data_IF_985203418214
#
_entry.id   IF_985203418214
#
_cell.length_a   1.000
_cell.length_b   1.000
_cell.length_c   1.000
_cell.angle_alpha   90.00
_cell.angle_beta   90.00
_cell.angle_gamma   90.00
#
_symmetry.space_group_name_H-M   'P 1'
#
loop_
_entity.id
_entity.type
_entity.pdbx_description
1 polymer ?
#
# COMPACT_ATOMS: atom_id res chain seq x y z
N UNK A 1 -60.71 39.17 45.62
CA UNK A 1 -60.13 39.51 44.34
C UNK A 1 -59.24 39.48 44.37
N UNK A 2 -58.09 37.57 44.22
CA UNK A 2 -56.90 37.11 43.75
C UNK A 2 -56.94 36.88 42.26
N UNK A 3 -56.01 37.28 41.49
CA UNK A 3 -55.74 36.74 40.29
C UNK A 3 -54.55 36.97 39.69
N UNK A 4 -54.00 35.36 39.79
CA UNK A 4 -52.69 35.24 39.21
C UNK A 4 -52.65 35.93 37.97
N UNK A 5 -50.91 35.92 37.41
CA UNK A 5 -50.26 35.98 35.96
C UNK A 5 -49.38 34.86 36.38
N UNK A 6 -49.60 34.28 35.52
CA UNK A 6 -47.73 33.17 35.03
C UNK A 6 -47.39 34.06 34.32
N UNK A 7 -45.81 34.30 34.52
CA UNK A 7 -45.31 35.17 32.92
C UNK A 7 -44.82 33.70 32.68
N UNK A 8 -44.91 32.80 31.34
CA UNK A 8 -44.53 32.35 30.61
C UNK A 8 -43.24 33.06 29.81
N UNK A 9 -42.19 32.03 30.13
CA UNK A 9 -40.54 31.52 29.30
C UNK A 9 -40.85 31.92 28.10
N UNK A 10 -40.05 32.85 27.63
CA UNK A 10 -40.09 33.38 26.02
C UNK A 10 -38.95 32.40 25.36
N UNK A 11 -39.85 31.73 24.41
CA UNK A 11 -38.90 30.55 23.43
C UNK A 11 -37.67 31.13 22.75
N UNK A 12 -36.26 30.22 22.91
CA UNK A 12 -35.38 29.87 22.46
C UNK A 12 -36.50 29.32 20.77
N UNK A 13 -36.92 30.31 19.75
CA UNK A 13 -36.62 30.19 18.20
C UNK A 13 -35.31 30.60 17.79
N UNK A 14 -34.59 30.18 17.70
CA UNK A 14 -33.23 30.14 16.86
C UNK A 14 -32.64 29.43 15.89
N UNK A 15 -32.92 29.75 14.62
CA UNK A 15 -32.22 29.71 13.56
C UNK A 15 -33.45 28.29 12.57
N UNK A 16 -34.53 28.63 12.02
CA UNK A 16 -35.05 27.95 11.07
C UNK A 16 -34.15 28.40 9.47
N UNK A 17 -33.10 28.70 9.41
CA UNK A 17 -32.06 28.60 8.32
C UNK A 17 -32.25 28.63 6.78
N UNK A 18 -32.25 29.61 6.36
CA UNK A 18 -32.88 29.21 4.77
C UNK A 18 -31.69 28.40 4.20
N UNK A 19 -32.33 27.05 3.83
CA UNK A 19 -31.77 26.37 3.36
C UNK A 19 -32.00 26.49 1.87
N UNK A 20 -30.66 26.64 1.33
CA UNK A 20 -30.68 26.11 -0.54
C UNK A 20 -31.23 25.17 -0.98
N UNK A 21 -32.35 25.39 -2.11
CA UNK A 21 -33.24 24.93 -2.91
C UNK A 21 -33.21 23.78 -2.51
N UNK A 22 -34.21 22.70 -2.08
CA UNK A 22 -33.84 20.99 -2.51
C UNK A 22 -32.86 20.43 -1.53
N UNK A 23 -32.04 21.16 -0.77
CA UNK A 23 -31.50 20.73 0.61
C UNK A 23 -32.12 20.08 1.78
N UNK A 24 -32.03 19.01 2.56
CA UNK A 24 -31.82 18.93 3.89
C UNK A 24 -31.18 18.97 4.96
N UNK A 25 -31.46 19.05 5.94
CA UNK A 25 -30.10 19.36 7.39
C UNK A 25 -30.99 18.38 8.42
N UNK A 26 -29.79 17.77 8.82
CA UNK A 26 -29.88 16.55 9.57
C UNK A 26 -28.91 16.76 10.76
N UNK A 27 -29.44 17.34 12.36
CA UNK A 27 -28.15 17.89 12.83
C UNK A 27 -27.45 18.93 12.25
N UNK A 28 -26.02 18.67 12.34
CA UNK A 28 -25.24 19.74 11.55
C UNK A 28 -24.95 19.39 10.22
N UNK A 29 -25.02 17.69 9.76
CA UNK A 29 -25.14 17.67 7.95
C UNK A 29 -26.34 18.59 7.28
N UNK A 30 -25.93 19.03 6.02
CA UNK A 30 -26.80 19.43 4.92
C UNK A 30 -26.31 18.75 3.58
N UNK A 31 -27.19 18.27 2.91
CA UNK A 31 -26.82 18.33 1.53
C UNK A 31 -28.08 17.88 0.88
N UNK A 32 -27.85 17.79 -0.53
CA UNK A 32 -29.63 17.52 -1.10
C UNK A 32 -29.31 16.01 -1.69
N UNK A 33 -30.54 15.56 -1.06
CA UNK A 33 -30.75 14.45 -1.62
C UNK A 33 -30.90 13.90 -3.39
N UNK A 34 -30.91 14.66 -3.85
CA UNK A 34 -31.45 14.45 -5.54
C UNK A 34 -29.33 14.30 -6.51
N UNK A 35 -28.48 14.60 -5.28
CA UNK A 35 -26.94 14.41 -6.17
C UNK A 35 -26.53 13.33 -5.65
N UNK A 36 -27.33 12.17 -4.91
CA UNK A 36 -26.57 10.69 -4.49
C UNK A 36 -26.05 10.19 -5.89
N UNK A 37 -24.52 10.19 -5.85
CA UNK A 37 -23.21 9.80 -7.07
C UNK A 37 -23.35 8.42 -6.71
N UNK A 38 -23.17 7.52 -5.56
CA UNK A 38 -23.00 6.61 -5.38
C UNK A 38 -24.68 5.81 -4.77
N UNK A 39 -24.81 4.63 -5.26
CA UNK A 39 -26.10 3.97 -4.56
C UNK A 39 -25.75 2.40 -4.78
N UNK A 40 -25.48 2.22 -3.39
CA UNK A 40 -25.13 0.79 -2.86
C UNK A 40 -26.51 0.32 -2.35
N UNK A 41 -26.59 -1.46 -2.16
CA UNK A 41 -28.05 -1.70 -1.44
C UNK A 41 -28.01 -1.82 0.09
N UNK A 42 -26.93 -0.92 1.11
CA UNK A 42 -26.28 -0.70 1.74
C UNK A 42 -26.81 0.79 2.49
N UNK A 43 -26.30 1.55 1.78
CA UNK A 43 -26.55 3.13 1.89
C UNK A 43 -25.67 3.50 0.49
N UNK A 44 -26.26 4.80 0.34
CA UNK A 44 -26.45 5.96 -0.70
C UNK A 44 -25.28 7.10 -0.17
N UNK A 45 -24.53 7.68 -1.34
CA UNK A 45 -23.18 9.22 -0.82
C UNK A 45 -23.81 9.43 -1.63
N UNK A 46 -23.34 10.67 -1.14
CA UNK A 46 -23.90 12.54 -1.53
C UNK A 46 -22.68 13.56 -1.38
N UNK A 47 -22.81 14.61 -1.96
CA UNK A 47 -22.25 15.46 -1.66
C UNK A 47 -22.64 16.71 -0.33
N UNK A 48 -21.65 16.85 0.52
CA UNK A 48 -22.77 17.52 1.62
C UNK A 48 -21.48 18.46 2.49
N UNK A 49 -22.13 19.25 3.44
CA UNK A 49 -21.26 20.06 4.25
C UNK A 49 -21.88 19.56 5.31
N UNK A 50 -20.74 19.90 6.39
CA UNK A 50 -20.53 19.49 7.60
C UNK A 50 -20.16 21.21 8.23
N UNK A 51 -20.72 21.47 9.41
CA UNK A 51 -20.30 23.11 10.14
C UNK A 51 -19.40 24.10 9.00
N UNK A 52 -19.82 24.27 7.73
CA UNK A 52 -19.56 24.99 6.54
C UNK A 52 -18.34 23.86 5.54
N UNK A 53 -17.59 23.02 6.00
CA UNK A 53 -16.65 22.19 5.27
C UNK A 53 -17.28 21.49 4.39
N UNK A 54 -17.00 21.07 2.99
CA UNK A 54 -17.17 19.96 2.03
C UNK A 54 -17.04 18.52 2.47
N UNK A 55 -18.41 17.79 2.64
CA UNK A 55 -17.79 16.42 2.98
C UNK A 55 -18.83 15.53 2.22
N UNK A 56 -18.08 14.08 2.19
CA UNK A 56 -18.39 13.01 1.85
C UNK A 56 -20.14 12.95 2.65
N UNK A 57 -21.71 12.90 2.19
CA UNK A 57 -22.45 12.39 3.27
C UNK A 57 -22.77 10.61 2.57
N UNK A 58 -22.66 9.99 3.63
CA UNK A 58 -22.46 8.53 3.53
C UNK A 58 -24.21 7.78 4.08
N UNK A 59 -25.31 7.94 3.98
CA UNK A 59 -26.50 7.57 3.99
C UNK A 59 -26.98 6.20 4.13
N UNK A 60 -27.55 5.74 5.34
CA UNK A 60 -27.16 4.55 5.49
C UNK A 60 -29.06 3.86 6.02
N UNK A 61 -29.16 2.90 5.82
CA UNK A 61 -30.45 2.07 5.77
C UNK A 61 -30.85 1.62 6.63
N UNK A 62 -31.79 1.77 7.46
CA UNK A 62 -32.39 1.24 8.76
C UNK A 62 -31.94 -0.47 8.97
N UNK A 63 -31.83 -1.62 8.00
CA UNK A 63 -30.94 -2.70 8.04
C UNK A 63 -29.97 -2.84 8.45
N UNK A 64 -29.41 -1.87 7.94
CA UNK A 64 -27.71 -1.46 8.01
C UNK A 64 -27.44 -0.65 9.27
N UNK A 65 -28.30 -0.32 9.91
CA UNK A 65 -27.76 0.40 11.36
C UNK A 65 -26.65 0.04 11.97
N UNK A 66 -26.43 -1.08 12.76
CA UNK A 66 -25.86 -1.94 13.77
C UNK A 66 -24.57 -1.86 13.17
N UNK A 67 -24.52 -1.77 11.55
CA UNK A 67 -23.28 -2.09 10.83
C UNK A 67 -22.31 -0.49 10.77
N UNK A 68 -23.94 0.28 10.74
CA UNK A 68 -22.85 1.87 10.41
C UNK A 68 -22.29 1.99 12.07
N UNK A 69 -23.29 1.60 13.31
CA UNK A 69 -22.71 2.13 14.45
C UNK A 69 -20.93 1.85 14.88
N UNK A 70 -21.56 0.36 14.61
CA UNK A 70 -19.81 -0.68 14.52
C UNK A 70 -18.53 0.37 13.21
N UNK A 71 -18.89 0.72 12.78
CA UNK A 71 -18.32 1.55 11.39
C UNK A 71 -17.67 2.46 12.00
N UNK A 72 -18.49 3.44 12.58
CA UNK A 72 -18.12 5.22 13.19
C UNK A 72 -16.80 4.85 14.24
N UNK A 73 -17.50 3.51 15.06
CA UNK A 73 -16.51 2.98 16.22
C UNK A 73 -14.70 3.12 16.00
N UNK A 74 -14.85 2.36 14.97
CA UNK A 74 -13.44 2.00 14.17
C UNK A 74 -13.11 2.91 13.33
N UNK A 75 -14.27 3.90 12.95
CA UNK A 75 -13.15 5.07 12.25
C UNK A 75 -12.74 6.21 12.98
N UNK A 76 -13.30 6.19 14.51
CA UNK A 76 -12.84 7.57 15.74
C UNK A 76 -11.60 6.60 16.06
N UNK A 77 -11.66 5.63 16.01
CA UNK A 77 -10.12 4.63 16.50
C UNK A 77 -9.14 5.34 15.69
N UNK A 78 -9.44 5.35 14.18
CA UNK A 78 -8.37 5.22 13.47
C UNK A 78 -7.99 6.14 12.25
N UNK A 79 -8.83 7.20 12.37
CA UNK A 79 -9.05 8.41 11.77
C UNK A 79 -7.75 9.44 11.02
N UNK A 80 -6.96 9.04 12.45
CA UNK A 80 -5.90 9.85 12.68
C UNK A 80 -4.65 9.87 12.07
N UNK A 81 -4.72 8.73 10.90
CA UNK A 81 -3.73 8.36 9.90
C UNK A 81 -4.02 9.24 8.69
N UNK A 82 -2.88 9.73 8.31
CA UNK A 82 -3.28 9.92 6.91
C UNK A 82 -3.81 9.86 5.57
N UNK A 83 -3.30 8.38 5.74
CA UNK A 83 -3.79 7.20 4.58
C UNK A 83 -4.93 6.70 5.17
N UNK A 84 -6.05 7.01 6.05
CA UNK A 84 -7.11 7.06 6.59
C UNK A 84 -7.81 7.67 6.14
N UNK A 85 -9.35 7.20 5.84
CA UNK A 85 -10.27 8.14 5.55
C UNK A 85 -10.88 8.86 7.03
N UNK A 86 -10.99 9.87 6.86
CA UNK A 86 -11.21 11.54 7.85
C UNK A 86 -12.44 11.17 8.23
N UNK A 87 -13.04 10.79 9.45
CA UNK A 87 -14.57 10.72 10.19
C UNK A 87 -14.79 12.08 10.56
N UNK A 88 -16.27 12.86 10.32
CA UNK A 88 -16.54 14.06 10.79
C UNK A 88 -17.35 14.38 12.11
N UNK A 89 -18.65 13.31 11.90
CA UNK A 89 -20.25 13.00 12.58
C UNK A 89 -20.45 11.99 12.23
N UNK A 90 -21.84 11.83 12.83
CA UNK A 90 -22.76 10.74 12.50
C UNK A 90 -23.89 11.62 12.85
N UNK A 91 -24.83 11.59 12.09
CA UNK A 91 -26.44 12.36 12.51
C UNK A 91 -27.16 11.32 12.78
N UNK A 92 -28.72 11.55 13.13
CA UNK A 92 -29.73 10.55 12.38
C UNK A 92 -30.64 11.33 12.34
N UNK A 93 -31.70 11.00 11.45
CA UNK A 93 -33.23 11.20 11.96
C UNK A 93 -34.34 9.86 11.84
N UNK A 94 -35.72 10.09 11.88
CA UNK A 94 -36.45 8.85 12.17
C UNK A 94 -36.32 7.92 11.30
N UNK A 95 -35.60 7.92 9.91
CA UNK A 95 -35.68 7.01 9.02
C UNK A 95 -34.17 6.69 8.50
N UNK A 96 -32.84 7.27 8.99
CA UNK A 96 -31.99 6.83 8.23
C UNK A 96 -30.83 7.47 9.49
N UNK A 97 -29.52 7.38 9.52
CA UNK A 97 -28.27 7.69 10.05
C UNK A 97 -27.95 8.23 8.77
N UNK A 98 -26.71 9.03 9.25
CA UNK A 98 -25.88 9.93 8.33
C UNK A 98 -24.73 9.88 8.82
N UNK A 99 -23.11 9.66 8.35
CA UNK A 99 -21.95 9.56 8.62
C UNK A 99 -21.27 10.89 7.37
N UNK A 100 -20.69 11.79 7.94
CA UNK A 100 -19.82 12.73 7.19
C UNK A 100 -18.37 12.54 7.17
N UNK A 101 -17.77 12.24 6.28
CA UNK A 101 -16.40 11.70 5.65
C UNK A 101 -16.09 12.90 4.60
N UNK A 102 -14.49 12.96 5.17
CA UNK A 102 -13.50 13.66 4.12
C UNK A 102 -14.09 13.43 2.55
N UNK A 103 -13.86 14.74 1.89
CA UNK A 103 -14.68 14.40 0.37
C UNK A 103 -13.52 14.31 -0.36
N UNK A 104 -13.92 13.17 -1.44
CA UNK A 104 -12.19 12.81 -2.21
C UNK A 104 -12.51 13.20 -3.86
N UNK A 105 -11.78 13.59 -4.48
CA UNK A 105 -11.57 13.79 -5.80
C UNK A 105 -11.97 12.14 -6.37
N UNK A 106 -11.80 11.27 -6.46
CA UNK A 106 -11.77 10.04 -7.17
C UNK A 106 -11.51 9.25 -6.25
N UNK A 107 -11.85 7.55 -6.52
CA UNK A 107 -10.99 6.30 -6.46
C UNK A 107 -10.04 5.90 -6.95
N UNK A 108 -9.47 4.92 -6.52
CA UNK A 108 -8.10 4.27 -7.40
C UNK A 108 -8.69 3.55 -8.59
N UNK A 109 -9.95 3.09 -8.90
CA UNK A 109 -10.24 2.65 -10.19
C UNK A 109 -10.54 3.82 -10.79
N UNK A 110 -10.94 5.17 -10.67
CA UNK A 110 -11.01 6.34 -11.90
C UNK A 110 -9.43 6.37 -11.84
N UNK A 111 -8.57 6.82 -10.66
CA UNK A 111 -7.53 6.53 -11.39
C UNK A 111 -7.14 6.22 -12.33
N UNK A 112 -7.13 4.62 -12.08
CA UNK A 112 -6.21 3.51 -12.90
C UNK A 112 -7.61 4.05 -14.41
N UNK A 113 -8.97 3.80 -14.74
CA UNK A 113 -9.44 4.34 -15.84
C UNK A 113 -9.20 5.53 -16.76
N UNK A 114 -8.74 6.42 -15.97
CA UNK A 114 -7.94 7.77 -16.68
C UNK A 114 -7.14 8.75 -15.90
N UNK A 115 -5.70 8.01 -15.91
CA UNK A 115 -4.87 8.68 -15.57
C UNK A 115 -4.62 10.06 -16.18
N UNK A 116 -5.52 10.41 -17.13
CA UNK A 116 -5.00 11.64 -17.90
C UNK A 116 -5.27 12.94 -16.57
N UNK A 117 -6.10 12.71 -15.94
CA UNK A 117 -6.67 12.97 -14.94
C UNK A 117 -6.14 13.55 -14.08
N UNK A 118 -5.17 12.59 -13.29
CA UNK A 118 -3.79 12.47 -12.47
C UNK A 118 -3.28 13.10 -12.50
N UNK A 119 -2.59 14.39 -13.27
CA UNK A 119 -0.97 14.39 -14.18
C UNK A 119 0.04 14.50 -12.88
N UNK A 120 1.15 13.91 -12.69
CA UNK A 120 1.99 13.82 -12.12
C UNK A 120 1.83 13.19 -10.64
N UNK A 121 0.72 12.47 -10.73
CA UNK A 121 0.37 11.25 -9.98
C UNK A 121 0.91 10.00 -10.18
N UNK A 122 1.63 9.59 -9.55
CA UNK A 122 2.37 8.00 -9.82
C UNK A 122 1.68 6.95 -8.92
N UNK A 123 0.98 5.78 -9.94
CA UNK A 123 0.63 4.69 -9.13
C UNK A 123 1.51 3.73 -8.19
N UNK A 124 2.57 4.25 -8.04
CA UNK A 124 3.51 3.75 -7.02
C UNK A 124 3.40 4.14 -5.40
N UNK A 125 2.83 5.78 -5.56
CA UNK A 125 3.14 6.83 -4.38
C UNK A 125 1.70 6.53 -3.86
N UNK A 126 0.80 6.40 -4.66
CA UNK A 126 -0.93 5.95 -4.46
C UNK A 126 -0.75 4.11 -3.38
N UNK A 127 0.09 3.53 -3.98
CA UNK A 127 0.36 1.98 -3.60
C UNK A 127 0.74 2.12 -2.10
N UNK A 128 1.84 2.80 -1.84
CA UNK A 128 2.97 3.30 -1.08
C UNK A 128 1.74 3.68 -0.13
N UNK A 129 0.77 4.94 -0.15
CA UNK A 129 0.27 4.87 1.03
C UNK A 129 -0.70 4.60 1.15
N UNK A 130 -1.77 3.86 0.31
CA UNK A 130 -2.45 2.47 0.96
C UNK A 130 -1.97 1.83 1.39
N UNK A 131 -1.14 1.28 1.68
CA UNK A 131 -0.14 0.01 2.02
C UNK A 131 0.17 0.52 3.63
N UNK A 132 0.76 2.02 3.87
CA UNK A 132 0.76 2.74 5.31
C UNK A 132 -0.97 2.58 6.04
N UNK A 133 -1.77 3.30 5.15
CA UNK A 133 -2.72 3.14 5.47
C UNK A 133 -3.37 1.84 6.36
N UNK A 134 -3.04 0.80 5.62
CA UNK A 134 -3.59 -0.82 6.30
C UNK A 134 -2.83 -1.32 7.26
N UNK A 135 -1.53 -0.54 7.06
CA UNK A 135 -0.17 -1.10 8.47
C UNK A 135 -1.51 0.09 9.60
N UNK A 136 -1.54 0.80 9.30
CA UNK A 136 -2.12 1.48 10.46
C UNK A 136 -3.23 0.69 11.03
N UNK A 137 -4.42 0.25 10.16
CA UNK A 137 -5.39 -0.55 10.63
C UNK A 137 -5.11 -1.93 11.60
N UNK A 138 -3.88 -2.40 10.72
CA UNK A 138 -3.18 -3.78 11.16
C UNK A 138 -2.56 -3.66 12.92
N UNK A 139 -2.08 -2.30 12.61
CA UNK A 139 -1.38 -1.84 14.21
C UNK A 139 -2.75 -1.72 15.06
N UNK A 140 -3.53 -1.20 14.53
CA UNK A 140 -4.91 -1.00 16.18
C UNK A 140 -5.68 -2.56 15.86
N UNK A 141 -5.18 -3.60 15.04
CA UNK A 141 -6.04 -5.10 14.95
C UNK A 141 -7.04 -4.85 14.63
N UNK A 142 -7.36 -4.17 13.49
CA UNK A 142 -8.29 -3.88 12.77
C UNK A 142 -8.07 -4.52 11.65
N UNK A 143 -9.35 -5.37 10.93
CA UNK A 143 -8.73 -6.08 9.47
C UNK A 143 -10.16 -5.42 9.13
N UNK A 144 -9.62 -5.20 7.28
CA UNK A 144 -10.49 -4.25 6.29
C UNK A 144 -11.23 -4.98 5.97
N UNK A 145 -11.62 -6.32 4.88
CA UNK A 145 -12.33 -7.45 4.78
C UNK A 145 -12.50 -6.94 3.10
N UNK A 146 -12.63 -5.81 2.83
CA UNK A 146 -12.30 -5.31 1.77
C UNK A 146 -12.13 -4.59 0.87
N UNK A 147 -10.54 -4.56 1.15
CA UNK A 147 -9.54 -3.68 0.20
C UNK A 147 -9.97 -4.32 -1.57
N UNK A 148 -9.85 -3.26 -1.98
CA UNK A 148 -10.47 -3.22 -3.67
C UNK A 148 -10.33 -1.49 -4.22
N UNK A 149 -9.80 -1.37 -5.38
CA UNK A 149 -9.76 -0.34 -6.06
C UNK A 149 -11.13 0.69 -5.48
N UNK A 150 -11.87 0.98 -5.53
CA UNK A 150 -13.20 0.90 -5.40
C UNK A 150 -12.87 1.95 -3.64
N UNK A 151 -12.64 1.34 -2.69
CA UNK A 151 -12.44 1.97 -1.22
C UNK A 151 -11.09 2.25 -0.97
N UNK A 152 -10.34 2.72 -1.87
CA UNK A 152 -8.85 3.83 -2.01
C UNK A 152 -9.13 4.45 -2.36
N UNK A 153 -9.07 5.59 -1.85
CA UNK A 153 -9.78 6.79 -2.45
C UNK A 153 -8.79 8.18 -2.53
N UNK A 154 -8.65 8.74 -3.79
CA UNK A 154 -7.74 10.17 -3.94
C UNK A 154 -8.00 11.65 -3.01
N UNK A 155 -7.53 12.00 -2.73
CA UNK A 155 -7.60 13.53 -1.95
C UNK A 155 -8.01 14.58 -2.90
N UNK A 156 -8.46 15.73 -2.54
CA UNK A 156 -8.09 16.87 -3.52
C UNK A 156 -6.89 17.31 -3.48
N UNK A 157 -6.29 18.03 -4.50
CA UNK A 157 -4.86 18.56 -3.94
C UNK A 157 -4.97 19.29 -3.07
N UNK A 158 -4.00 19.70 -1.91
CA UNK A 158 -3.65 20.37 -1.01
C UNK A 158 -2.80 21.63 -1.03
N UNK A 159 -3.42 22.45 -0.41
CA UNK A 159 -2.27 23.96 -0.97
C UNK A 159 -1.39 24.07 -1.68
N UNK A 160 -0.51 22.81 -1.57
CA UNK A 160 0.79 22.96 -2.56
C UNK A 160 0.64 21.67 -3.38
N UNK A 161 -0.74 22.10 -4.20
CA UNK A 161 -0.74 20.51 -5.36
C UNK A 161 -0.94 19.08 -5.02
N UNK A 162 -0.56 18.38 -3.72
CA UNK A 162 -0.31 17.15 -3.04
C UNK A 162 -1.78 16.73 -3.20
N UNK A 163 -2.10 15.35 -3.51
CA UNK A 163 -2.72 14.36 -3.49
C UNK A 163 -2.42 13.36 -2.43
N UNK A 164 -3.49 12.69 -1.80
CA UNK A 164 -2.85 11.16 -1.37
C UNK A 164 -4.22 10.40 -1.65
N UNK A 165 -3.59 8.97 -1.26
CA UNK A 165 -4.64 7.77 -0.80
C UNK A 165 -4.76 7.68 0.56
N UNK A 166 -5.74 7.22 0.51
CA UNK A 166 -6.37 7.03 1.96
C UNK A 166 -7.95 5.81 1.89
N UNK A 167 -7.39 4.67 2.78
CA UNK A 167 -8.36 3.59 2.84
C UNK A 167 -9.90 3.98 3.67
N UNK A 168 -10.71 3.28 3.14
CA UNK A 168 -12.19 3.63 3.45
C UNK A 168 -12.82 2.56 3.43
N UNK A 169 -14.26 3.03 3.67
CA UNK A 169 -15.51 1.99 3.99
C UNK A 169 -15.34 0.73 4.41
N UNK A 170 -15.64 1.61 6.18
CA UNK A 170 -15.39 0.66 7.38
C UNK A 170 -16.46 -0.52 7.69
N UNK A 171 -17.80 -0.46 6.99
CA UNK A 171 -18.51 -1.67 7.11
C UNK A 171 -18.50 -2.66 6.85
N UNK A 172 -17.77 -3.18 6.20
CA UNK A 172 -17.07 -5.10 6.04
C UNK A 172 -15.60 -4.75 7.33
N UNK A 173 -15.26 -4.23 7.96
CA UNK A 173 -13.55 -3.74 9.22
C UNK A 173 -14.42 -4.67 10.18
N UNK A 174 -13.16 -5.54 10.63
CA UNK A 174 -13.57 -6.40 11.92
C UNK A 174 -12.54 -5.99 13.39
N UNK A 175 -12.38 -5.61 14.39
CA UNK A 175 -11.49 -5.72 15.49
C UNK A 175 -11.67 -6.94 16.05
N UNK A 176 -10.13 -7.20 15.64
CA UNK A 176 -9.76 -8.27 16.69
C UNK A 176 -9.75 -7.89 18.25
N UNK A 177 -10.13 -8.85 19.04
CA UNK A 177 -10.40 -8.76 20.51
C UNK A 177 -8.82 -9.47 20.97
N UNK A 178 -8.23 -8.43 22.02
CA UNK A 178 -7.36 -8.22 22.53
C UNK A 178 -6.40 -9.49 22.85
N UNK A 179 -5.20 -9.84 22.13
CA UNK A 179 -4.33 -11.20 22.34
C UNK A 179 -4.80 -11.84 21.14
N UNK A 180 -5.37 -11.72 20.42
CA UNK A 180 -5.94 -12.45 19.87
C UNK A 180 -5.50 -12.07 18.48
N UNK A 181 -5.02 -13.17 16.73
CA UNK A 181 -4.55 -12.87 16.01
C UNK A 181 -5.56 -13.56 15.16
N UNK A 182 -6.46 -13.71 15.54
CA UNK A 182 -7.31 -14.31 14.14
C UNK A 182 -8.64 -13.96 14.93
N UNK A 183 -10.25 -14.06 13.74
CA UNK A 183 -11.88 -14.24 13.77
C UNK A 183 -11.87 -14.96 13.31
N UNK A 184 -13.76 -15.18 13.64
CA UNK A 184 -14.20 -16.54 13.00
C UNK A 184 -14.74 -15.91 12.56
N UNK A 185 -15.13 -16.58 11.39
CA UNK A 185 -16.19 -16.63 9.77
C UNK A 185 -17.78 -16.42 10.44
N UNK A 186 -17.91 -16.58 11.51
CA UNK A 186 -19.82 -16.81 12.38
C UNK A 186 -20.77 -16.07 11.55
N UNK A 187 -20.21 -14.69 11.20
CA UNK A 187 -21.15 -13.60 10.47
C UNK A 187 -21.24 -13.68 9.11
N UNK A 188 -20.79 -14.73 8.20
CA UNK A 188 -21.02 -15.07 6.66
C UNK A 188 -19.37 -14.34 6.30
N UNK A 189 -19.58 -14.98 5.11
CA UNK A 189 -18.48 -14.37 3.95
C UNK A 189 -18.97 -12.51 3.59
N UNK A 190 -18.01 -12.12 4.28
CA UNK A 190 -17.83 -10.64 3.59
C UNK A 190 -16.59 -10.23 2.75
N UNK A 191 -16.44 -8.84 1.94
CA UNK A 191 -16.19 -8.66 0.90
C UNK A 191 -16.44 -8.58 -0.76
N UNK A 192 -16.00 -8.27 -1.66
CA UNK A 192 -16.46 -8.33 -2.95
C UNK A 192 -15.84 -8.85 -3.59
N UNK A 193 -16.60 -9.81 -4.49
CA UNK A 193 -15.96 -11.09 -5.18
C UNK A 193 -14.80 -10.68 -6.47
N UNK A 194 -13.81 -11.19 -6.35
CA UNK A 194 -13.10 -11.45 -7.05
C UNK A 194 -11.45 -10.71 -6.65
N UNK A 195 -11.74 -10.12 -4.74
CA UNK A 195 -10.96 -9.24 -4.49
C UNK A 195 -10.83 -10.22 -3.24
N UNK A 196 -11.95 -11.56 -2.74
CA UNK A 196 -11.57 -12.01 -1.44
C UNK A 196 -10.46 -13.45 -1.77
N UNK A 197 -9.89 -13.10 -0.57
CA UNK A 197 -8.74 -14.24 -0.15
C UNK A 197 -9.83 -15.57 -0.26
N UNK A 198 -8.64 -16.75 -0.88
CA UNK A 198 -9.21 -18.06 -0.77
C UNK A 198 -9.64 -18.30 0.57
N UNK A 199 -9.27 -18.34 1.39
CA UNK A 199 -9.72 -18.85 3.07
C UNK A 199 -10.76 -17.86 3.72
N UNK A 200 -10.86 -17.00 3.31
CA UNK A 200 -12.64 -16.80 3.10
C UNK A 200 -13.68 -17.47 2.80
N UNK A 201 -13.51 -17.94 2.23
CA UNK A 201 -14.61 -19.15 1.31
C UNK A 201 -14.79 -20.53 1.25
N UNK A 202 -13.33 -20.75 2.13
CA UNK A 202 -12.90 -22.96 1.97
C UNK A 202 -13.40 -22.86 3.41
N UNK A 203 -13.10 -23.84 4.06
CA UNK A 203 -13.58 -24.16 5.53
C UNK A 203 -13.02 -23.95 6.12
N UNK A 204 -11.76 -23.24 6.40
CA UNK A 204 -11.11 -22.70 7.44
C UNK A 204 -11.77 -21.64 8.19
N UNK A 205 -11.74 -21.86 10.08
CA UNK A 205 -12.75 -21.17 10.05
C UNK A 205 -12.18 -19.72 11.11
N UNK A 206 -10.62 -19.57 11.07
CA UNK A 206 -9.97 -18.85 11.50
C UNK A 206 -9.28 -18.10 10.06
N UNK A 207 -9.23 -16.78 10.04
CA UNK A 207 -8.98 -15.86 9.16
C UNK A 207 -8.02 -14.70 10.20
N UNK A 208 -7.22 -13.86 9.40
CA UNK A 208 -6.64 -13.04 10.02
C UNK A 208 -6.42 -12.14 8.61
N UNK A 209 -5.26 -10.91 9.20
CA UNK A 209 -4.91 -9.49 8.48
C UNK A 209 -4.45 -10.29 7.23
N UNK A 210 -4.13 -11.30 7.12
CA UNK A 210 -3.79 -12.59 5.54
C UNK A 210 -4.42 -11.68 4.65
N UNK A 211 -5.94 -11.86 4.79
CA UNK A 211 -6.59 -11.74 4.05
C UNK A 211 -6.64 -10.39 3.32
N UNK A 212 -6.28 -9.35 3.80
CA UNK A 212 -6.42 -7.39 3.16
C UNK A 212 -5.13 -7.74 2.45
N UNK A 213 -3.84 -8.68 2.62
CA UNK A 213 -2.43 -8.53 2.30
C UNK A 213 -2.75 -9.34 0.79
N UNK A 214 -3.62 -10.04 0.34
CA UNK A 214 -3.98 -10.92 -0.66
C UNK A 214 -4.65 -9.99 -1.67
N UNK A 215 -5.81 -9.29 -1.27
CA UNK A 215 -6.41 -8.17 -1.70
C UNK A 215 -5.87 -6.76 -2.44
N UNK A 216 -4.76 -6.86 -1.37
CA UNK A 216 -3.84 -5.13 -2.04
C UNK A 216 -2.64 -6.14 -2.33
N UNK A 217 -2.13 -7.33 -2.69
CA UNK A 217 -1.64 -7.76 -4.00
C UNK A 217 -2.43 -7.71 -5.07
N UNK A 218 -3.49 -8.28 -5.39
CA UNK A 218 -4.47 -7.94 -6.26
C UNK A 218 -4.39 -6.13 -6.63
N UNK A 219 -4.85 -5.77 -5.86
CA UNK A 219 -4.86 -4.05 -5.97
C UNK A 219 -2.88 -3.42 -6.53
N UNK A 220 -2.45 -4.09 -6.26
CA UNK A 220 -0.87 -3.74 -6.47
C UNK A 220 -0.85 -3.90 -8.33
N UNK A 221 -0.92 -5.49 -8.91
CA UNK A 221 -1.05 -5.75 -10.12
C UNK A 221 -2.13 -4.72 -10.94
N UNK A 222 -3.42 -4.71 -10.16
CA UNK A 222 -4.63 -4.03 -11.03
C UNK A 222 -3.72 -2.41 -11.28
N UNK A 223 -2.53 -1.41 -10.66
CA UNK A 223 -2.71 -0.74 -10.72
C UNK A 223 -1.51 -0.73 -11.46
N UNK A 224 -0.30 -1.38 -11.28
CA UNK A 224 0.88 -1.72 -12.85
C UNK A 224 0.52 -2.15 -13.76
N UNK A 225 -0.69 -2.61 -14.09
CA UNK A 225 -1.39 -3.75 -15.39
C UNK A 225 -2.18 -2.69 -15.71
N UNK A 226 -2.46 -1.21 -15.48
CA UNK A 226 -3.67 -0.40 -16.35
C UNK A 226 -4.75 -1.18 -16.19
N UNK A 227 -5.23 -1.80 -14.88
CA UNK A 227 -6.48 -2.35 -14.79
C UNK A 227 -6.72 -3.75 -14.87
N UNK A 228 -5.65 -4.64 -15.16
CA UNK A 228 -6.00 -5.73 -15.38
C UNK A 228 -5.56 -6.71 -13.92
N UNK A 229 -5.94 -8.24 -13.45
CA UNK A 229 -6.26 -8.68 -12.83
C UNK A 229 -5.32 -9.87 -12.31
N UNK A 230 -4.43 -10.42 -11.45
CA UNK A 230 -3.50 -11.90 -11.83
C UNK A 230 -4.92 -12.49 -12.15
N UNK A 231 -6.25 -12.62 -11.85
CA UNK A 231 -7.03 -14.22 -11.92
C UNK A 231 -7.96 -13.86 -12.55
N UNK A 232 -7.58 -12.83 -13.60
CA UNK A 232 -8.50 -12.72 -15.04
C UNK A 232 -9.40 -11.88 -15.55
N UNK A 233 -10.50 -12.06 -15.92
CA UNK A 233 -11.47 -10.96 -15.64
C UNK A 233 -12.51 -11.18 -14.85
N UNK A 234 -13.23 -10.74 -14.77
CA UNK A 234 -14.30 -9.99 -13.46
C UNK A 234 -15.24 -11.31 -12.97
N UNK A 235 -16.07 -11.96 -14.25
CA UNK A 235 -16.79 -13.28 -14.18
C UNK A 235 -15.87 -14.65 -14.00
N UNK A 236 -14.44 -14.34 -14.18
CA UNK A 236 -13.72 -15.82 -13.42
C UNK A 236 -13.28 -15.73 -12.42
N UNK A 237 -12.66 -14.01 -11.94
CA UNK A 237 -11.88 -14.30 -11.01
C UNK A 237 -11.77 -14.82 -9.76
N UNK A 238 -12.69 -15.18 -8.99
CA UNK A 238 -13.20 -15.38 -7.44
C UNK A 238 -12.95 -17.01 -8.22
N UNK A 239 -13.33 -18.02 -9.33
CA UNK A 239 -13.23 -19.04 -9.28
C UNK A 239 -11.46 -19.19 -9.86
N UNK A 240 -11.06 -18.74 -10.30
CA UNK A 240 -9.68 -18.70 -10.72
C UNK A 240 -8.82 -18.64 -8.95
N UNK A 241 -9.17 -17.74 -8.21
CA UNK A 241 -8.72 -17.42 -6.80
C UNK A 241 -8.45 -19.17 -5.94
N UNK A 242 -9.87 -19.36 -6.29
CA UNK A 242 -10.36 -20.71 -5.70
C UNK A 242 -9.23 -21.78 -6.56
N UNK A 243 -8.90 -21.88 -7.59
CA UNK A 243 -8.40 -22.93 -8.25
C UNK A 243 -6.68 -22.68 -8.25
N UNK A 244 -6.49 -21.35 -7.93
CA UNK A 244 -4.89 -21.25 -7.81
C UNK A 244 -4.66 -20.89 -9.46
N UNK A 245 -5.14 -20.12 -9.89
CA UNK A 245 -4.82 -19.82 -11.65
C UNK A 245 -4.60 -18.48 -11.07
N UNK A 246 -3.30 -17.92 -10.89
CA UNK A 246 -3.17 -16.51 -11.38
C UNK A 246 -2.10 -16.24 -12.82
N UNK A 247 -2.25 -15.09 -12.85
CA UNK A 247 -0.84 -14.86 -14.00
C UNK A 247 -0.60 -13.58 -13.95
N UNK A 248 0.94 -12.97 -13.41
CA UNK A 248 1.40 -11.62 -14.11
C UNK A 248 2.26 -11.39 -15.34
N UNK A 249 1.80 -11.95 -15.93
CA UNK A 249 2.27 -11.79 -17.89
C UNK A 249 2.67 -10.48 -17.94
N UNK A 250 1.81 -9.61 -17.65
CA UNK A 250 1.72 -8.20 -17.99
C UNK A 250 2.54 -7.34 -17.40
N UNK A 251 3.38 -7.88 -16.20
CA UNK A 251 4.32 -6.94 -16.10
C UNK A 251 5.63 -7.15 -16.69
N UNK A 252 6.41 -6.42 -16.56
CA UNK A 252 7.61 -6.06 -17.56
C UNK A 252 8.78 -7.48 -16.69
N UNK A 253 8.96 -8.02 -18.01
CA UNK A 253 10.12 -9.28 -17.61
C UNK A 253 11.27 -8.99 -17.01
N UNK A 254 11.30 -8.07 -17.22
CA UNK A 254 12.35 -7.11 -15.91
C UNK A 254 12.24 -6.54 -14.74
N UNK A 255 11.04 -6.54 -14.38
CA UNK A 255 10.36 -6.15 -13.41
C UNK A 255 10.43 -7.47 -12.22
N UNK A 256 11.18 -8.01 -11.74
CA UNK A 256 11.47 -8.89 -10.72
C UNK A 256 11.01 -8.41 -9.14
N UNK A 257 11.25 -7.17 -9.03
CA UNK A 257 10.73 -6.81 -7.58
C UNK A 257 9.05 -6.28 -7.55
N UNK A 258 8.49 -6.39 -8.05
CA UNK A 258 7.25 -6.27 -8.48
C UNK A 258 6.62 -7.49 -7.89
N UNK A 259 7.43 -8.33 -9.46
CA UNK A 259 6.69 -9.69 -9.50
C UNK A 259 6.53 -10.57 -8.08
N UNK A 260 8.14 -10.25 -7.55
CA UNK A 260 8.38 -11.23 -6.34
C UNK A 260 7.38 -11.32 -5.24
N UNK A 261 6.74 -9.41 -4.63
CA UNK A 261 6.14 -9.54 -3.72
C UNK A 261 4.52 -9.27 -4.09
N UNK A 262 4.66 -9.27 -5.47
CA UNK A 262 3.19 -9.54 -5.51
C UNK A 262 2.43 -11.35 -5.92
N UNK A 263 3.18 -11.90 -6.00
CA UNK A 263 3.51 -13.79 -5.84
C UNK A 263 3.25 -13.34 -4.43
N UNK A 264 4.33 -13.14 -3.38
CA UNK A 264 4.19 -13.57 -1.93
C UNK A 264 2.79 -13.19 -1.71
N UNK A 265 2.35 -11.76 -2.02
CA UNK A 265 1.11 -11.49 -0.99
C UNK A 265 -0.09 -12.02 -1.61
N UNK A 266 -0.36 -12.43 -2.66
CA UNK A 266 -1.80 -13.18 -3.62
C UNK A 266 -1.25 -14.92 -3.34
N UNK A 267 -0.56 -15.43 -2.68
CA UNK A 267 0.18 -16.68 -2.29
C UNK A 267 -1.21 -16.92 -1.72
N UNK A 268 -1.74 -18.71 -2.09
CA UNK A 268 -3.19 -19.46 -1.56
C UNK A 268 -3.07 -19.70 -0.11
N UNK A 269 -1.80 -19.93 0.59
CA UNK A 269 -1.92 -19.85 2.00
C UNK A 269 -1.68 -19.00 2.14
N UNK A 270 -2.91 -18.57 3.62
CA UNK A 270 -2.28 -17.42 3.91
C UNK A 270 -1.17 -17.19 5.20
N UNK A 271 -0.46 -18.40 5.75
CA UNK A 271 0.79 -17.91 6.36
C UNK A 271 1.74 -17.85 5.40
N UNK A 272 2.23 -18.11 4.12
CA UNK A 272 3.10 -17.49 3.78
C UNK A 272 3.16 -16.22 3.09
N UNK A 273 1.99 -15.49 3.46
CA UNK A 273 1.87 -14.36 3.13
C UNK A 273 2.99 -12.96 3.75
N UNK A 274 3.24 -11.97 3.53
CA UNK A 274 4.29 -11.45 4.16
C UNK A 274 3.34 -9.95 4.70
N UNK A 275 3.60 -9.96 6.37
CA UNK A 275 3.20 -9.32 7.31
C UNK A 275 3.14 -7.69 6.60
N UNK A 276 2.02 -6.95 6.90
CA UNK A 276 1.81 -5.80 6.02
C UNK A 276 3.14 -4.34 6.16
N UNK A 277 4.25 -4.94 7.38
CA UNK A 277 5.41 -4.37 7.66
C UNK A 277 6.04 -4.93 7.25
N UNK A 278 6.10 -5.86 6.56
CA UNK A 278 7.12 -6.64 5.33
C UNK A 278 6.91 -5.66 4.19
N UNK A 279 5.38 -6.01 4.08
CA UNK A 279 5.25 -5.14 2.30
C UNK A 279 6.05 -3.73 2.14
N UNK A 280 5.59 -2.74 3.83
CA UNK A 280 6.23 -1.51 3.99
C UNK A 280 7.38 -1.55 3.77
N UNK A 281 8.37 -2.71 4.06
CA UNK A 281 9.77 -2.30 3.99
C UNK A 281 10.57 -2.84 2.47
N UNK A 282 9.74 -3.24 1.56
CA UNK A 282 9.93 -4.19 0.63
C UNK A 282 10.72 -3.29 -0.18
N UNK A 283 11.55 -3.57 -1.21
CA UNK A 283 12.45 -2.68 -2.29
C UNK A 283 11.81 -2.54 -3.40
N UNK A 284 10.54 -2.51 -3.20
CA UNK A 284 9.77 -2.18 -4.00
C UNK A 284 9.31 -0.69 -3.93
N UNK A 285 9.37 -0.01 -2.66
CA UNK A 285 9.07 1.25 -2.18
C UNK A 285 10.44 1.84 -2.28
N UNK A 286 11.53 1.57 -2.19
CA UNK A 286 12.94 2.04 -2.14
C UNK A 286 13.32 3.33 -3.38
N UNK A 287 13.31 4.23 -3.07
CA UNK A 287 14.06 4.89 -4.30
C UNK A 287 15.46 5.03 -4.65
N UNK A 288 15.58 5.49 -5.27
CA UNK A 288 17.30 5.15 -5.77
C UNK A 288 18.47 5.26 -4.80
N UNK A 289 18.42 6.60 -4.43
CA UNK A 289 19.03 6.84 -3.10
C UNK A 289 19.11 5.36 -2.22
N UNK A 290 18.15 5.14 -1.51
CA UNK A 290 17.87 3.83 -0.46
C UNK A 290 17.97 2.87 -0.89
N UNK A 291 18.25 2.63 -2.52
CA UNK A 291 19.01 0.93 -2.98
C UNK A 291 20.22 1.37 -3.38
N UNK A 292 20.85 2.35 -3.51
CA UNK A 292 22.27 2.38 -3.70
C UNK A 292 22.74 2.64 -2.53
N UNK A 293 22.21 2.57 -1.07
CA UNK A 293 22.67 2.92 -0.08
C UNK A 293 22.85 1.34 0.18
N UNK A 294 21.76 0.56 0.20
CA UNK A 294 22.00 -0.82 0.45
C UNK A 294 22.95 -1.75 -0.30
N UNK A 295 23.01 -1.46 -1.69
CA UNK A 295 24.35 -1.81 -1.85
C UNK A 295 26.14 -1.62 -1.20
N UNK A 296 25.76 -0.10 -0.82
CA UNK A 296 26.95 -0.03 -0.12
C UNK A 296 26.99 -0.35 1.07
N UNK A 297 26.20 -0.89 1.59
CA UNK A 297 25.86 -1.48 3.78
C UNK A 297 26.50 -2.79 3.41
N UNK A 298 25.60 -3.92 1.79
CA UNK A 298 26.02 -5.12 1.67
C UNK A 298 27.61 -5.46 1.42
N UNK A 299 27.89 -4.16 0.34
CA UNK A 299 29.03 -4.34 -0.34
C UNK A 299 30.71 -3.90 0.90
N UNK A 300 30.10 -3.05 1.93
CA UNK A 300 31.00 -3.12 3.22
C UNK A 300 30.73 -4.02 3.90
N UNK A 301 29.99 -4.98 4.40
CA UNK A 301 29.83 -5.89 5.53
C UNK A 301 30.11 -6.96 4.46
N UNK A 302 30.59 -7.46 3.51
CA UNK A 302 30.69 -8.52 2.96
C UNK A 302 32.67 -8.53 2.10
N UNK A 303 33.19 -7.34 2.77
CA UNK A 303 34.46 -6.59 2.27
C UNK A 303 35.78 -7.82 2.76
N UNK A 304 35.23 -8.32 4.36
CA UNK A 304 36.46 -8.93 4.96
C UNK A 304 35.81 -10.53 5.33
N UNK A 305 34.59 -10.74 4.92
CA UNK A 305 33.98 -12.17 4.88
C UNK A 305 35.24 -12.94 4.17
N UNK A 306 35.53 -14.55 4.92
CA UNK A 306 36.31 -15.57 4.22
C UNK A 306 35.11 -16.05 3.60
N UNK A 307 35.82 -16.29 2.15
CA UNK A 307 35.27 -16.94 0.64
C UNK A 307 34.27 -18.15 1.14
N UNK A 308 34.57 -18.83 1.92
CA UNK A 308 34.05 -20.43 2.49
C UNK A 308 32.74 -19.71 3.09
N UNK A 309 32.33 -18.90 3.76
CA UNK A 309 31.63 -18.24 4.87
C UNK A 309 30.11 -18.60 4.11
N UNK A 310 29.21 -18.91 5.21
CA UNK A 310 27.73 -19.46 4.57
C UNK A 310 27.32 -18.12 3.99
N UNK A 311 27.21 -17.01 4.30
CA UNK A 311 26.40 -15.64 3.85
C UNK A 311 26.81 -15.48 2.42
N UNK A 312 28.56 -15.53 2.00
CA UNK A 312 28.87 -15.88 0.71
C UNK A 312 28.92 -16.30 -0.03
N UNK A 313 28.33 -17.94 0.28
CA UNK A 313 28.30 -19.16 -0.55
C UNK A 313 26.53 -18.91 -1.19
N UNK A 314 25.63 -18.03 0.16
CA UNK A 314 24.70 -18.04 -0.63
C UNK A 314 24.32 -16.77 -1.29
N UNK A 315 24.88 -15.83 -0.98
CA UNK A 315 25.13 -14.98 -2.09
C UNK A 315 26.04 -14.80 -3.37
N UNK A 316 26.71 -16.07 -3.87
CA UNK A 316 27.25 -16.67 -4.98
C UNK A 316 26.21 -17.87 -5.40
N UNK A 317 25.13 -18.18 -4.95
CA UNK A 317 24.34 -19.39 -5.28
C UNK A 317 23.37 -18.49 -6.91
N UNK A 318 23.23 -19.12 -7.83
CA UNK A 318 23.15 -18.46 -8.97
C UNK A 318 23.78 -16.99 -9.59
N UNK A 319 24.70 -17.19 -9.17
CA UNK A 319 25.53 -15.87 -9.61
C UNK A 319 25.37 -15.67 -11.04
N UNK A 320 25.24 -16.46 -11.74
CA UNK A 320 25.47 -16.72 -13.52
C UNK A 320 24.28 -16.32 -13.91
N UNK A 321 22.68 -16.15 -13.45
CA UNK A 321 21.85 -15.82 -14.04
C UNK A 321 21.82 -14.19 -13.16
N UNK A 322 22.51 -13.64 -12.07
CA UNK A 322 22.29 -12.74 -11.89
C UNK A 322 23.54 -11.80 -12.32
N UNK A 323 24.65 -12.04 -12.37
CA UNK A 323 25.92 -11.34 -13.48
C UNK A 323 25.67 -11.29 -15.27
N UNK A 324 24.21 -12.47 -15.04
CA UNK A 324 24.33 -12.66 -16.63
C UNK A 324 25.71 -13.28 -17.62
N UNK A 325 26.07 -14.27 -16.71
CA UNK A 325 27.96 -15.03 -17.28
C UNK A 325 28.83 -14.22 -16.49
N UNK A 326 29.22 -13.07 -17.36
CA UNK A 326 30.34 -12.34 -17.05
C UNK A 326 29.71 -10.83 -16.85
N UNK A 327 29.92 -10.39 -16.08
CA UNK A 327 29.17 -9.06 -15.71
C UNK A 327 30.17 -8.15 -16.25
N UNK A 328 31.51 -8.16 -16.38
CA UNK A 328 32.46 -7.56 -17.11
C UNK A 328 32.64 -7.32 -18.98
N UNK A 329 31.48 -8.42 -19.63
CA UNK A 329 31.00 -8.19 -20.83
C UNK A 329 29.50 -7.75 -20.50
N UNK A 330 29.44 -7.41 -20.04
CA UNK A 330 27.36 -6.51 -19.86
C UNK A 330 27.73 -5.08 -19.37
N UNK A 331 28.71 -4.92 -19.84
CA UNK A 331 29.08 -3.38 -18.81
C UNK A 331 29.81 -2.69 -20.46
N UNK A 332 30.04 -1.33 -20.53
CA UNK A 332 30.09 -0.30 -21.24
C UNK A 332 31.76 -0.39 -21.15
N UNK A 333 32.44 -0.12 -22.19
CA UNK A 333 34.27 -0.42 -22.97
C UNK A 333 34.88 0.83 -21.93
N UNK A 334 34.35 1.81 -21.34
CA UNK A 334 34.87 2.66 -20.53
C UNK A 334 35.18 2.32 -19.05
N UNK A 335 33.59 1.88 -18.57
CA UNK A 335 33.86 0.97 -17.70
C UNK A 335 34.83 0.09 -17.47
N UNK A 336 34.58 -1.15 -18.22
CA UNK A 336 35.88 -1.87 -18.51
C UNK A 336 36.73 -2.16 -18.29
N UNK A 337 37.57 -0.57 -19.37
CA UNK A 337 39.16 -0.74 -19.46
C UNK A 337 39.22 0.10 -17.77
N UNK A 338 38.32 1.23 -17.28
CA UNK A 338 38.70 1.97 -16.32
C UNK A 338 38.79 0.81 -14.65
N UNK A 339 37.96 -0.26 -14.80
CA UNK A 339 38.48 -1.53 -13.52
C UNK A 339 39.21 -2.08 -14.18
N UNK A 340 39.77 -2.44 -15.16
CA UNK A 340 40.80 -3.10 -15.39
C UNK A 340 42.51 -2.71 -15.04
N UNK A 341 42.32 -0.72 -14.68
CA UNK A 341 43.49 -0.34 -13.79
C UNK A 341 44.02 -0.65 -12.60
N UNK A 342 43.18 -0.91 -11.67
CA UNK A 342 43.46 -0.53 -10.18
C UNK A 342 42.98 -1.87 -9.50
N UNK A 343 42.29 -3.13 -10.12
CA UNK A 343 42.03 -4.56 -9.20
C UNK A 343 41.64 -5.46 -10.09
N UNK A 344 41.87 -6.61 -10.33
CA UNK A 344 41.14 -7.71 -10.52
C UNK A 344 40.07 -8.16 -9.83
N UNK A 345 38.51 -8.23 -10.45
CA UNK A 345 37.88 -8.59 -10.11
C UNK A 345 37.42 -9.60 -10.92
N UNK A 346 36.37 -10.44 -10.55
CA UNK A 346 35.80 -11.82 -10.88
C UNK A 346 34.74 -11.64 -11.58
N UNK A 347 34.46 -11.51 -12.55
CA UNK A 347 33.19 -11.36 -13.86
C UNK A 347 32.38 -12.63 -13.58
N UNK A 348 32.03 -13.40 -13.02
CA UNK A 348 30.95 -14.31 -12.56
C UNK A 348 30.35 -14.00 -11.16
N UNK A 349 31.19 -13.37 -10.21
CA UNK A 349 31.05 -13.26 -8.72
C UNK A 349 30.26 -11.67 -8.57
N UNK A 350 28.91 -11.86 -7.64
CA UNK A 350 28.10 -10.91 -7.29
C UNK A 350 29.16 -10.22 -6.55
N UNK A 351 29.36 -10.64 -5.72
CA UNK A 351 30.20 -9.90 -4.30
C UNK A 351 31.47 -9.12 -5.31
N UNK A 352 31.99 -9.31 -6.23
CA UNK A 352 32.94 -8.52 -7.27
C UNK A 352 32.40 -7.58 -7.55
N UNK A 353 30.99 -7.84 -8.12
CA UNK A 353 29.93 -6.55 -9.11
C UNK A 353 29.81 -5.51 -7.85
N UNK A 354 29.47 -5.64 -6.94
CA UNK A 354 28.91 -5.23 -5.59
C UNK A 354 30.07 -4.23 -5.20
N UNK A 355 31.37 -4.60 -4.96
CA UNK A 355 32.68 -4.15 -5.21
C UNK A 355 33.12 -3.23 -5.31
N UNK A 356 32.96 -3.55 -7.21
CA UNK A 356 33.25 -3.06 -8.46
C UNK A 356 32.06 -1.55 -8.24
N UNK A 357 30.58 -1.80 -8.13
CA UNK A 357 30.00 -0.29 -7.61
C UNK A 357 30.25 0.42 -6.64
N UNK A 358 30.29 -0.23 -4.98
CA UNK A 358 31.32 0.50 -4.19
C UNK A 358 31.87 1.66 -4.33
N UNK A 359 33.22 0.66 -5.32
CA UNK A 359 34.08 1.27 -5.50
C UNK A 359 34.15 2.81 -6.20
N UNK A 360 33.38 2.35 -7.69
CA UNK A 360 33.07 3.74 -8.76
C UNK A 360 32.38 4.33 -7.74
N UNK A 361 31.35 4.23 -6.47
CA UNK A 361 30.52 5.01 -6.21
C UNK A 361 31.31 5.89 -5.31
N UNK A 362 32.31 5.68 -4.73
CA UNK A 362 32.97 6.25 -3.26
C UNK A 362 34.59 6.80 -4.09
N UNK A 363 34.88 6.70 -5.18
CA UNK A 363 35.86 7.73 -5.92
C UNK A 363 34.89 8.09 -7.62
N UNK A 364 34.00 8.67 -7.71
CA UNK A 364 33.15 8.86 -8.56
C UNK A 364 33.67 10.06 -9.04
N UNK A 365 34.19 11.11 -8.32
CA UNK A 365 34.91 12.15 -8.24
C UNK A 365 36.30 12.40 -9.31
N UNK A 366 37.05 11.25 -9.02
CA UNK A 366 38.45 11.07 -9.87
C UNK A 366 38.30 10.04 -11.16
N UNK A 367 36.87 9.88 -11.40
CA UNK A 367 36.71 9.04 -12.54
C UNK A 367 36.85 10.01 -13.42
N UNK A 368 37.36 9.62 -15.13
CA UNK A 368 37.35 10.29 -16.34
C UNK A 368 35.83 10.96 -16.87
N UNK A 369 36.30 11.60 -17.43
CA UNK A 369 34.58 12.11 -17.70
C UNK A 369 33.64 10.94 -19.00
N UNK A 370 34.30 10.46 -19.23
CA UNK A 370 33.86 9.43 -20.72
C UNK A 370 33.46 8.29 -19.60
N UNK A 371 33.72 8.26 -18.17
CA UNK A 371 33.20 7.10 -17.40
C UNK A 371 32.04 7.53 -16.69
N UNK A 372 32.44 8.64 -16.46
CA UNK A 372 31.29 9.36 -15.78
C UNK A 372 30.08 9.57 -16.44
N UNK A 373 29.87 10.16 -17.67
CA UNK A 373 29.19 10.44 -18.48
C UNK A 373 28.08 8.70 -19.00
N UNK A 374 29.34 7.81 -19.26
CA UNK A 374 28.78 6.21 -19.30
C UNK A 374 27.72 5.89 -17.92
N UNK A 375 28.01 6.47 -16.90
CA UNK A 375 27.24 5.97 -15.39
C UNK A 375 26.34 6.72 -15.53
N UNK A 376 26.52 8.23 -15.79
CA UNK A 376 25.08 9.17 -15.59
C UNK A 376 25.51 9.85 -13.95
N UNK A 377 25.05 10.17 -13.37
CA UNK A 377 25.32 11.24 -11.66
C UNK A 377 24.52 10.71 -10.86
N UNK A 378 25.25 10.53 -9.86
CA UNK A 378 24.44 10.01 -8.52
C UNK A 378 23.09 10.67 -8.21
N UNK A 379 22.38 10.21 -7.28
CA UNK A 379 22.86 7.96 -7.28
C UNK A 379 21.85 7.78 -8.20
N UNK A 380 21.31 8.24 -9.33
CA UNK A 380 19.91 7.86 -9.54
C UNK A 380 20.68 7.16 -11.63
N UNK A 381 21.01 8.00 -12.13
CA UNK A 381 21.67 7.82 -13.67
C UNK A 381 23.02 6.72 -13.09
N UNK A 382 23.84 6.50 -12.00
CA UNK A 382 24.44 5.73 -11.99
C UNK A 382 24.32 4.13 -11.13
N UNK A 383 23.38 4.50 -10.41
CA UNK A 383 22.19 2.72 -9.96
C UNK A 383 21.53 2.32 -11.12
N UNK A 384 21.02 3.15 -12.34
CA UNK A 384 20.00 3.20 -13.47
C UNK A 384 20.98 1.82 -14.58
N UNK A 385 22.07 2.72 -14.17
CA UNK A 385 23.35 1.79 -15.09
C UNK A 385 23.18 0.36 -14.92
N UNK A 386 23.49 0.19 -13.39
CA UNK A 386 23.83 -1.68 -13.19
C UNK A 386 22.71 -1.89 -13.20
N UNK A 387 21.05 -1.30 -12.77
CA UNK A 387 20.16 -2.48 -12.37
C UNK A 387 19.31 -2.46 -13.77
N UNK A 388 19.49 -1.74 -14.92
CA UNK A 388 19.14 -1.99 -16.11
C UNK A 388 20.26 -3.15 -16.61
N UNK A 389 21.39 -3.20 -16.07
CA UNK A 389 21.92 -4.09 -16.94
C UNK A 389 21.73 -5.73 -16.07
N UNK A 390 21.48 -5.85 -14.81
CA UNK A 390 21.28 -6.66 -14.05
C UNK A 390 20.19 -6.32 -12.78
N UNK A 391 19.03 -7.35 -13.94
CA UNK A 391 17.66 -6.82 -13.33
C UNK A 391 17.34 -7.53 -12.20
N UNK A 392 18.11 -8.73 -11.81
CA UNK A 392 18.00 -10.08 -10.94
C UNK A 392 19.42 -9.21 -9.50
N UNK A 393 19.94 -8.03 -9.56
CA UNK A 393 20.91 -7.96 -8.64
C UNK A 393 20.19 -7.35 -7.32
N UNK A 394 18.94 -6.64 -7.13
CA UNK A 394 18.38 -5.77 -6.44
C UNK A 394 17.77 -6.91 -5.53
N UNK A 395 17.19 -8.07 -6.12
CA UNK A 395 16.36 -9.35 -5.41
C UNK A 395 16.94 -9.80 -4.91
N UNK A 396 17.86 -10.61 -5.52
CA UNK A 396 18.81 -11.54 -5.12
C UNK A 396 19.37 -11.05 -3.85
N UNK A 397 20.11 -9.86 -3.63
CA UNK A 397 21.36 -9.74 -2.79
C UNK A 397 20.43 -9.10 -1.76
N UNK A 398 18.59 -8.47 -1.72
CA UNK A 398 17.83 -8.28 -0.74
C UNK A 398 17.66 -9.76 0.22
N UNK A 399 17.62 -10.73 -0.34
CA UNK A 399 16.76 -11.95 -0.16
C UNK A 399 18.17 -12.71 0.79
N UNK A 400 19.05 -12.38 -0.36
CA UNK A 400 20.69 -13.40 1.03
C UNK A 400 21.38 -12.53 2.37
N UNK A 401 20.76 -11.43 1.80
CA UNK A 401 20.81 -10.26 3.33
C UNK A 401 19.72 -10.24 3.99
N UNK A 402 18.64 -10.87 4.20
CA UNK A 402 17.59 -11.51 5.60
C UNK A 402 17.92 -11.84 6.12
N UNK A 403 19.01 -12.77 6.11
CA UNK A 403 20.29 -13.80 7.05
C UNK A 403 20.91 -12.61 7.82
N UNK A 404 21.17 -11.23 7.54
CA UNK A 404 21.99 -10.15 8.31
C UNK A 404 20.91 -9.26 8.74
N UNK A 405 19.82 -9.16 8.80
CA UNK A 405 18.08 -8.43 8.88
C UNK A 405 18.50 -7.68 10.71
N UNK A 406 19.15 -8.72 11.45
CA UNK A 406 18.94 -8.36 12.96
C UNK A 406 20.13 -6.97 13.05
N UNK A 407 21.11 -7.35 12.25
CA UNK A 407 22.13 -6.44 12.38
C UNK A 407 21.69 -4.94 12.18
N UNK A 408 22.22 -3.94 13.08
CA UNK A 408 21.79 -2.30 13.28
C UNK A 408 21.70 -1.66 11.55
N UNK A 409 22.98 -1.82 11.03
CA UNK A 409 23.29 -1.51 9.81
C UNK A 409 21.75 -1.88 8.89
N UNK A 410 21.17 -2.94 9.08
CA UNK A 410 20.23 -3.37 8.16
C UNK A 410 18.66 -3.13 8.83
N UNK A 411 18.47 -3.00 9.79
CA UNK A 411 17.25 -3.02 10.42
C UNK A 411 16.44 -1.41 9.44
N UNK A 412 16.78 -0.55 8.66
CA UNK A 412 16.21 0.27 7.91
C UNK A 412 15.47 -0.34 6.51
N UNK A 413 16.30 -1.55 6.21
CA UNK A 413 16.08 -1.99 4.92
C UNK A 413 15.34 -3.56 5.35
N UNK A 414 14.67 -3.98 6.50
CA UNK A 414 14.44 -5.08 7.57
C UNK A 414 13.25 -4.96 7.77
N UNK A 415 12.30 -5.99 8.22
CA UNK A 415 11.50 -5.86 9.20
C UNK A 415 12.38 -6.93 10.55
N UNK A 416 11.96 -6.36 11.51
CA UNK A 416 12.34 -7.16 12.77
C UNK A 416 11.62 -7.53 13.85
N UNK A 417 11.68 -9.31 14.32
CA UNK A 417 10.92 -9.73 14.86
C UNK A 417 9.96 -9.04 15.92
N UNK A 418 10.52 -8.32 16.77
CA UNK A 418 9.66 -7.68 17.62
C UNK A 418 8.53 -6.73 17.13
N UNK A 419 8.62 -6.19 15.75
CA UNK A 419 7.89 -5.69 15.12
C UNK A 419 6.62 -6.09 14.60
N UNK A 420 6.48 -7.35 14.48
CA UNK A 420 5.65 -8.89 13.99
C UNK A 420 4.72 -9.12 14.85
N UNK A 421 5.64 -9.57 16.31
CA UNK A 421 4.67 -10.08 17.46
C UNK A 421 4.53 -9.07 18.43
N UNK A 422 3.06 -9.27 18.55
CA UNK A 422 3.04 -8.04 19.86
C UNK A 422 3.13 -8.70 21.17
N UNK A 423 3.62 -7.74 21.41
CA UNK A 423 4.34 -7.55 23.33
C UNK A 423 3.04 -8.92 24.02
N UNK A 424 3.56 -10.05 24.65
CA UNK A 424 2.47 -10.39 25.07
C UNK A 424 2.17 -9.90 26.80
#
# INVERSE_FOLDING_TARGET
MQTSRLSQGSNHHGDEDNLPEGHIRVGKIMFDPRMYWAKDVKAHSCTGRFDGRPVAVKRILPECFSVADREVDLLRESDEHPNVIRYFCKESDQQFRYIALELCAATLKDFVKDQSKFAGLKGMELLEQATLGLDHLHSLKIVHRDIKPHNVLISFPNQHGQVKAMISDFGLCKKLAAGRVSFSRRSGVAGTEGWIAPEMLTDEERTTTAVDIFSLGCVFYYVLCQGSHPFGDTLQRQSNILLEKSSLNLLPEDDLVSRELIEEMIQYNPTVRPHIKEVVKHPFFWNLEKQLGFFQDVSDRIEKEDLDCPLLQSLETNAVQVVKGDWRQNITIELQTDLRKFRSYKGRSVRDLLRAMRNKKHHYRELSPEVKQTLGPIPDGFLQYFTSRFPRLLLHVYNVMEECASERVFKKYYVQEEDIVPHR
#
